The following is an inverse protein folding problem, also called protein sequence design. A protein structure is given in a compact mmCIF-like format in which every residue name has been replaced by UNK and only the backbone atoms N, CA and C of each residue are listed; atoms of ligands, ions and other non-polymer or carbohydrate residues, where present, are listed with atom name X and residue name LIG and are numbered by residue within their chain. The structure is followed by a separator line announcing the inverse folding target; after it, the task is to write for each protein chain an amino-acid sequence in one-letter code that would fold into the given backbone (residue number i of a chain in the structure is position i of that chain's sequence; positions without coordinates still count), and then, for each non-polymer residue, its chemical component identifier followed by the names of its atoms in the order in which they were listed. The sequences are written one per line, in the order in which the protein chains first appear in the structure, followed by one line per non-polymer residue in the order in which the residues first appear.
data_IF_126226011256
#
_entry.id   IF_126226011256
#
_cell.length_a   1.000
_cell.length_b   1.000
_cell.length_c   1.000
_cell.angle_alpha   90.00
_cell.angle_beta   90.00
_cell.angle_gamma   90.00
#
_symmetry.space_group_name_H-M   'P 1'
#
loop_
_entity.id
_entity.type
_entity.pdbx_description
1 polymer ?
#
# COMPACT_ATOMS: atom_id res chain seq x y z
N UNK A 1 17.04 -13.83 -16.89
CA UNK A 1 15.49 -13.37 -16.54
C UNK A 1 15.05 -13.69 -16.73
N UNK A 2 13.71 -14.54 -16.65
CA UNK A 2 13.16 -15.35 -18.02
C UNK A 2 11.79 -14.39 -18.06
N UNK A 3 11.42 -14.80 -19.08
CA UNK A 3 10.01 -13.44 -19.14
C UNK A 3 8.94 -13.54 -17.93
N UNK A 4 8.54 -14.79 -17.48
CA UNK A 4 8.08 -14.56 -16.66
C UNK A 4 8.29 -13.92 -15.18
N UNK A 5 9.36 -13.71 -14.77
CA UNK A 5 10.04 -13.12 -13.92
C UNK A 5 10.09 -11.72 -14.05
N UNK A 6 10.13 -11.33 -15.57
CA UNK A 6 9.96 -9.81 -15.64
C UNK A 6 8.85 -9.49 -15.44
N UNK A 7 7.97 -10.09 -15.73
CA UNK A 7 6.36 -9.82 -15.81
C UNK A 7 6.23 -10.00 -14.40
N UNK A 8 6.37 -10.54 -13.81
CA UNK A 8 6.10 -10.64 -11.79
C UNK A 8 7.05 -9.34 -11.50
N UNK A 9 7.97 -8.96 -11.57
CA UNK A 9 9.00 -7.90 -10.94
C UNK A 9 7.87 -6.34 -12.17
N UNK A 10 7.18 -6.86 -13.19
CA UNK A 10 6.92 -5.45 -13.94
C UNK A 10 5.33 -5.20 -12.97
N UNK A 11 4.67 -6.29 -12.74
CA UNK A 11 3.54 -6.47 -12.03
C UNK A 11 3.38 -6.04 -10.82
N UNK A 12 4.74 -6.31 -9.76
CA UNK A 12 5.11 -5.74 -8.26
C UNK A 12 5.10 -4.18 -8.81
N UNK A 13 6.31 -3.71 -9.45
CA UNK A 13 6.62 -2.57 -9.31
C UNK A 13 5.37 -1.56 -10.04
N UNK A 14 4.57 -1.78 -11.40
CA UNK A 14 3.64 -1.62 -11.66
C UNK A 14 2.61 -0.81 -10.53
N UNK A 15 1.72 -2.02 -9.61
CA UNK A 15 0.76 -1.87 -8.80
C UNK A 15 1.27 -1.40 -7.21
N UNK A 16 3.07 -1.57 -7.37
CA UNK A 16 3.54 -0.70 -6.20
C UNK A 16 3.72 1.00 -6.38
N UNK A 17 3.66 1.00 -7.82
CA UNK A 17 4.01 2.93 -8.26
C UNK A 17 2.44 3.15 -7.92
N UNK A 18 1.28 2.40 -8.78
CA UNK A 18 0.37 2.82 -8.28
C UNK A 18 0.04 2.94 -7.07
N UNK A 19 0.52 1.86 -5.97
CA UNK A 19 -0.57 2.45 -4.23
C UNK A 19 0.29 3.69 -4.27
N UNK A 20 1.72 3.93 -4.60
CA UNK A 20 2.58 5.19 -4.16
C UNK A 20 1.37 6.66 -4.63
N UNK A 21 1.21 6.49 -5.99
CA UNK A 21 0.46 7.63 -6.70
C UNK A 21 -0.78 7.76 -5.18
N UNK A 22 -1.65 6.82 -5.19
CA UNK A 22 -2.95 6.83 -4.13
C UNK A 22 -2.07 7.47 -2.58
N UNK A 23 -1.48 6.67 -2.18
CA UNK A 23 -0.83 7.55 -0.78
C UNK A 23 -0.57 8.84 -0.94
N UNK A 24 0.04 9.41 -2.44
CA UNK A 24 0.70 10.89 -2.23
C UNK A 24 -0.53 11.53 -2.68
N UNK A 25 -1.56 10.78 -3.29
CA UNK A 25 -2.86 11.74 -3.71
C UNK A 25 -3.87 11.95 -2.11
N UNK A 26 -3.83 11.11 -1.50
CA UNK A 26 -4.63 10.97 -0.07
C UNK A 26 -3.80 12.23 0.94
N UNK A 27 -2.51 12.13 0.57
CA UNK A 27 -2.02 12.96 1.77
C UNK A 27 -1.77 14.08 1.27
N UNK A 28 -2.12 14.41 0.00
CA UNK A 28 -2.40 15.98 -0.74
C UNK A 28 -3.49 16.54 -0.72
N UNK A 29 -4.87 15.44 -0.37
CA UNK A 29 -6.27 15.52 -0.09
C UNK A 29 -6.31 15.76 1.51
N UNK A 30 -5.47 15.17 2.27
CA UNK A 30 -5.39 15.28 3.98
C UNK A 30 -4.64 16.55 4.36
N UNK A 31 -4.05 17.04 3.31
CA UNK A 31 -2.98 18.72 3.67
C UNK A 31 -4.14 20.07 3.01
N UNK A 32 -4.66 20.09 2.00
CA UNK A 32 -5.92 20.49 1.15
C UNK A 32 -7.43 20.80 2.02
N UNK A 33 -7.45 19.51 2.67
CA UNK A 33 -9.16 19.56 3.21
C UNK A 33 -8.96 19.79 4.72
N UNK A 34 -10.00 20.46 5.07
CA UNK A 34 -10.31 20.92 6.44
C UNK A 34 -11.00 19.91 7.56
N UNK A 35 -10.66 18.59 6.84
CA UNK A 35 -11.51 17.35 7.49
C UNK A 35 -10.38 17.07 8.83
N UNK A 36 -11.29 17.33 9.91
CA UNK A 36 -11.11 16.98 11.34
C UNK A 36 -9.75 15.95 11.97
N UNK A 37 -8.84 16.68 12.38
CA UNK A 37 -7.71 15.52 13.16
C UNK A 37 -8.03 13.88 13.09
N UNK A 38 -9.29 13.90 13.56
CA UNK A 38 -9.63 12.36 13.84
C UNK A 38 -10.11 11.59 12.48
N UNK A 39 -10.44 12.30 11.46
CA UNK A 39 -10.89 12.10 10.03
C UNK A 39 -9.53 11.40 9.36
N UNK A 40 -8.17 12.71 9.91
CA UNK A 40 -7.50 12.33 8.81
C UNK A 40 -6.49 11.22 9.55
N UNK A 41 -6.47 10.75 10.85
CA UNK A 41 -5.93 9.57 11.20
C UNK A 41 -6.52 8.43 11.05
N UNK A 42 -7.86 7.95 10.96
CA UNK A 42 -8.87 7.01 10.56
C UNK A 42 -8.97 6.64 8.52
N UNK A 43 -8.13 7.62 7.81
CA UNK A 43 -7.59 7.56 6.29
C UNK A 43 -6.28 7.10 6.68
N UNK A 44 -5.17 7.11 7.70
CA UNK A 44 -4.27 6.93 7.44
C UNK A 44 -3.84 5.25 8.16
N UNK A 45 -5.48 4.58 9.30
CA UNK A 45 -5.20 3.35 9.55
C UNK A 45 -5.85 2.41 8.58
N UNK A 46 -6.95 3.16 7.75
CA UNK A 46 -7.62 2.16 6.50
C UNK A 46 -6.34 2.16 5.58
N UNK A 47 -5.92 3.20 5.30
CA UNK A 47 -4.83 2.49 4.03
C UNK A 47 -3.24 2.04 4.31
N UNK A 48 -3.09 1.64 5.97
CA UNK A 48 -2.47 1.22 6.00
C UNK A 48 -2.64 -0.37 6.13
N UNK A 49 -3.96 -0.56 6.64
CA UNK A 49 -4.91 -2.00 7.10
C UNK A 49 -4.54 -2.98 5.89
N UNK A 50 -4.75 -2.38 4.91
CA UNK A 50 -4.40 -3.39 2.95
C UNK A 50 -2.97 -3.98 3.38
N UNK A 51 -2.05 -2.86 3.19
CA UNK A 51 -0.79 -3.37 2.98
C UNK A 51 -0.62 -4.38 4.50
N UNK A 52 -0.64 -3.89 5.77
CA UNK A 52 -0.41 -4.60 6.61
C UNK A 52 -1.11 -6.15 6.87
N UNK A 53 -2.43 -6.44 6.68
CA UNK A 53 -2.96 -7.41 6.42
C UNK A 53 -2.02 -8.05 5.32
N UNK A 54 -2.11 -8.06 4.26
CA UNK A 54 -0.85 -8.56 3.15
C UNK A 54 0.63 -8.71 3.59
N UNK A 55 1.14 -7.92 4.16
CA UNK A 55 2.60 -8.49 5.04
C UNK A 55 2.32 -9.35 6.11
N UNK A 56 1.31 -9.52 6.83
CA UNK A 56 1.07 -10.26 7.94
C UNK A 56 0.97 -11.64 7.28
N UNK A 57 0.65 -11.98 6.16
CA UNK A 57 0.07 -13.35 5.29
C UNK A 57 1.34 -13.75 5.28
N UNK A 58 2.56 -12.83 4.37
CA UNK A 58 3.71 -13.22 3.63
C UNK A 58 4.81 -13.88 4.96
N UNK A 59 4.49 -12.70 5.83
CA UNK A 59 5.19 -12.98 7.35
C UNK A 59 5.11 -14.27 7.89
N UNK A 60 3.74 -14.88 7.87
CA UNK A 60 3.12 -16.32 8.31
C UNK A 60 3.51 -17.30 7.49
N UNK A 61 3.41 -17.03 6.15
CA UNK A 61 3.87 -18.21 5.15
C UNK A 61 5.65 -18.01 5.29
N UNK A 62 6.34 -17.20 5.60
CA UNK A 62 7.37 -17.82 5.87
C UNK A 62 8.18 -18.69 7.42
N UNK A 63 7.19 -17.96 8.16
CA UNK A 63 7.45 -18.54 9.98
C UNK A 63 6.52 -19.78 9.99
N UNK A 64 5.71 -20.20 9.82
CA UNK A 64 4.69 -21.56 9.89
C UNK A 64 5.16 -22.48 8.82
N UNK A 65 6.48 -22.44 7.82
CA UNK A 65 6.79 -22.97 6.74
C UNK A 65 7.86 -23.85 7.33
#
# INVERSE_FOLDING_TARGET
MNIEQFETLGLFLGVGALYLFIVMAIWDVLKKSNAPRFGKIFVWLVLFLSPAAFLAKVIFEFFVE
#
